data_IF_381464510026
#
_entry.id   IF_381464510026
#
_cell.length_a   1.000
_cell.length_b   1.000
_cell.length_c   1.000
_cell.angle_alpha   90.00
_cell.angle_beta   90.00
_cell.angle_gamma   90.00
#
_symmetry.space_group_name_H-M   'P 1'
#
loop_
_entity.id
_entity.type
_entity.pdbx_description
1 polymer ?
#
# COMPACT_ATOMS: atom_id res chain seq x y z
N UNK A 1 -13.08 14.42 27.04
CA UNK A 1 -11.58 14.00 27.59
C UNK A 1 -10.23 14.27 26.77
N UNK A 2 -10.67 13.68 25.60
CA UNK A 2 -9.29 13.32 24.76
C UNK A 2 -8.45 15.01 24.28
N UNK A 3 -9.94 15.91 23.71
CA UNK A 3 -9.12 17.29 23.46
C UNK A 3 -8.18 17.44 23.34
N UNK A 4 -8.21 18.32 25.19
CA UNK A 4 -7.31 18.78 25.41
C UNK A 4 -5.62 18.25 25.54
N UNK A 5 -5.81 17.29 25.04
CA UNK A 5 -4.34 15.94 25.67
C UNK A 5 -3.77 16.21 24.20
N UNK A 6 -4.83 15.43 23.66
CA UNK A 6 -4.26 15.66 21.46
C UNK A 6 -3.62 17.33 21.55
N UNK A 7 -4.19 18.55 21.41
CA UNK A 7 -4.15 19.52 21.24
C UNK A 7 -2.73 19.79 22.12
N UNK A 8 -2.08 19.24 23.13
CA UNK A 8 -0.62 20.01 23.84
C UNK A 8 -0.08 18.82 23.11
N UNK A 9 0.05 17.82 22.66
CA UNK A 9 0.31 16.27 21.97
C UNK A 9 0.91 17.45 20.45
N UNK A 10 0.27 17.55 20.00
CA UNK A 10 0.49 17.91 18.29
C UNK A 10 0.53 19.84 18.21
N UNK A 11 0.71 20.36 19.00
CA UNK A 11 0.68 21.68 18.52
C UNK A 11 -0.28 22.57 17.70
N UNK A 12 -1.54 22.14 17.96
CA UNK A 12 -2.45 22.77 17.03
C UNK A 12 -3.15 23.77 17.56
N UNK A 13 -3.03 24.87 16.64
CA UNK A 13 -3.50 26.13 16.87
C UNK A 13 -4.69 26.63 16.42
N UNK A 14 -5.25 27.03 16.65
CA UNK A 14 -6.80 27.22 16.73
C UNK A 14 -7.97 27.79 15.49
N UNK A 15 -7.80 27.28 14.57
CA UNK A 15 -9.37 27.30 13.71
C UNK A 15 -9.82 25.98 12.96
N UNK A 16 -8.84 25.50 12.35
CA UNK A 16 -8.70 23.93 11.77
C UNK A 16 -8.71 22.70 12.77
N UNK A 17 -8.38 22.99 14.19
CA UNK A 17 -8.43 21.80 15.02
C UNK A 17 -9.82 20.84 15.14
N UNK A 18 -11.00 21.65 14.85
CA UNK A 18 -11.93 20.92 15.09
C UNK A 18 -12.25 19.65 14.06
N UNK A 19 -11.93 20.43 12.51
CA UNK A 19 -12.21 19.35 11.13
C UNK A 19 -10.97 18.45 11.70
N UNK A 20 -9.64 18.79 11.82
CA UNK A 20 -8.90 17.37 11.97
C UNK A 20 -9.34 16.55 13.10
N UNK A 21 -9.89 16.96 14.17
CA UNK A 21 -10.57 16.14 15.50
C UNK A 21 -11.59 15.38 15.11
N UNK A 22 -12.33 15.34 14.20
CA UNK A 22 -13.60 15.26 13.31
C UNK A 22 -13.26 14.06 12.86
N UNK A 23 -12.14 14.29 11.89
CA UNK A 23 -11.44 13.20 10.80
C UNK A 23 -10.59 12.40 11.72
N UNK A 24 -9.92 12.32 13.00
CA UNK A 24 -9.41 11.33 13.69
C UNK A 24 -10.32 10.93 14.68
N UNK A 25 -11.34 11.37 15.02
CA UNK A 25 -12.09 10.43 15.47
C UNK A 25 -12.97 9.28 14.69
N UNK A 26 -13.33 9.81 13.64
CA UNK A 26 -13.87 9.28 12.65
C UNK A 26 -13.16 8.11 11.98
N UNK A 27 -11.43 8.99 12.07
CA UNK A 27 -11.07 7.36 11.13
C UNK A 27 -10.74 6.09 12.66
N UNK A 28 -9.93 6.60 14.04
CA UNK A 28 -10.46 5.79 15.15
C UNK A 28 -12.08 4.97 15.09
N UNK A 29 -13.07 5.39 14.87
CA UNK A 29 -14.30 5.31 14.96
C UNK A 29 -13.96 3.95 13.50
N UNK A 30 -13.75 4.20 12.46
CA UNK A 30 -13.70 3.23 11.59
C UNK A 30 -12.86 1.68 11.83
N UNK A 31 -11.77 2.32 12.23
CA UNK A 31 -10.50 1.20 13.17
C UNK A 31 -10.95 0.70 13.90
N UNK A 32 -12.18 0.51 14.84
CA UNK A 32 -12.78 0.09 15.75
C UNK A 32 -14.03 -0.82 15.06
N UNK A 33 -14.69 -1.02 14.03
CA UNK A 33 -15.64 -1.67 13.61
C UNK A 33 -15.44 -3.19 13.60
N UNK A 34 -15.34 -3.71 14.09
CA UNK A 34 -14.79 -5.38 14.09
C UNK A 34 -15.65 -6.68 12.61
N UNK A 35 -17.28 -5.93 13.63
CA UNK A 35 -17.78 -6.71 12.34
C UNK A 35 -17.54 -6.11 11.31
N UNK A 36 -17.45 -5.26 10.48
CA UNK A 36 -17.00 -4.89 9.38
C UNK A 36 -15.92 -5.24 8.78
N UNK A 37 -14.95 -5.03 9.63
CA UNK A 37 -13.71 -5.62 9.02
C UNK A 37 -13.51 -7.62 9.37
N UNK A 38 -14.48 -8.27 9.93
CA UNK A 38 -15.03 -9.29 9.51
C UNK A 38 -15.49 -9.71 8.80
N UNK A 39 -16.55 -8.90 8.20
CA UNK A 39 -16.97 -9.01 6.56
C UNK A 39 -16.46 -8.75 5.60
N UNK A 40 -15.45 -7.43 5.50
CA UNK A 40 -14.41 -7.24 4.78
C UNK A 40 -13.39 -8.40 4.65
N UNK A 41 -13.08 -9.03 5.65
CA UNK A 41 -11.85 -10.17 5.66
C UNK A 41 -12.28 -11.38 5.29
N UNK A 42 -13.74 -11.60 5.29
CA UNK A 42 -14.24 -12.71 4.46
C UNK A 42 -14.38 -12.69 3.20
N UNK A 43 -14.53 -11.43 2.48
CA UNK A 43 -14.81 -10.93 1.24
C UNK A 43 -13.30 -11.11 0.49
N UNK A 44 -12.39 -10.58 1.09
CA UNK A 44 -11.36 -10.29 0.33
C UNK A 44 -10.33 -11.56 0.10
N UNK A 45 -11.03 -12.28 1.35
CA UNK A 45 -9.94 -13.70 1.74
C UNK A 45 -10.80 -14.87 0.54
N UNK A 46 -11.88 -14.99 0.55
CA UNK A 46 -12.89 -15.98 -0.53
C UNK A 46 -12.57 -15.59 -1.81
N UNK A 47 -12.16 -14.12 -1.96
CA UNK A 47 -11.91 -13.74 -3.99
C UNK A 47 -10.23 -14.33 -4.22
N UNK A 48 -9.71 -14.07 -2.94
CA UNK A 48 -8.34 -14.24 -3.24
C UNK A 48 -7.70 -15.48 -3.07
N UNK A 49 -8.78 -16.88 -2.64
CA UNK A 49 -8.52 -18.20 -2.97
C UNK A 49 -7.84 -18.74 -4.05
N UNK A 50 -8.49 -18.26 -5.49
CA UNK A 50 -7.93 -18.54 -6.87
C UNK A 50 -6.05 -18.30 -6.90
N UNK A 51 -5.53 -17.66 -5.89
CA UNK A 51 -4.14 -17.52 -6.12
C UNK A 51 -3.72 -18.88 -5.42
N UNK A 52 -2.76 -19.21 -5.85
CA UNK A 52 -2.00 -20.52 -5.17
C UNK A 52 -0.96 -19.72 -4.12
N UNK A 53 -0.15 -21.07 -3.75
CA UNK A 53 0.55 -20.74 -2.67
C UNK A 53 0.44 -19.81 -1.51
N UNK A 54 -1.09 -19.06 -1.15
CA UNK A 54 -1.28 -18.36 -0.13
C UNK A 54 -2.53 -18.80 0.62
N UNK A 55 -2.68 -19.00 1.97
CA UNK A 55 -3.63 -19.38 2.45
C UNK A 55 -4.76 -18.54 3.48
N UNK A 56 -5.52 -18.26 3.89
CA UNK A 56 -6.19 -17.21 5.09
C UNK A 56 -6.73 -18.01 6.06
N UNK A 57 -7.11 -17.40 7.47
CA UNK A 57 -8.07 -18.44 8.54
C UNK A 57 -9.32 -18.03 7.60
N UNK A 58 -10.22 -19.36 8.17
CA UNK A 58 -11.52 -18.74 7.94
C UNK A 58 -11.99 -18.00 9.22
N UNK A 59 -12.94 -16.82 8.98
CA UNK A 59 -13.46 -15.67 9.86
C UNK A 59 -15.05 -16.16 9.87
N UNK A 60 -15.08 -16.18 11.59
CA UNK A 60 -16.49 -17.09 12.75
C UNK A 60 -17.04 -15.61 12.75
N UNK A 61 -18.01 -15.32 12.12
CA UNK A 61 -19.03 -14.06 12.42
C UNK A 61 -19.89 -14.19 13.73
N UNK A 62 -20.23 -15.21 13.77
CA UNK A 62 -21.45 -15.67 15.17
C UNK A 62 -20.34 -15.84 16.15
N UNK A 63 -19.23 -16.12 16.11
CA UNK A 63 -18.26 -15.93 17.63
C UNK A 63 -17.21 -14.64 17.41
N UNK A 64 -17.61 -13.73 16.24
CA UNK A 64 -17.51 -12.21 16.79
C UNK A 64 -17.86 -10.93 17.34
N UNK A 65 -17.50 -10.27 17.94
CA UNK A 65 -18.34 -8.87 18.30
C UNK A 65 -17.88 -7.20 17.82
N UNK A 66 -18.50 -6.68 18.11
CA UNK A 66 -18.02 -5.11 18.39
C UNK A 66 -16.32 -4.91 18.66
N UNK A 67 -15.95 -6.12 19.70
CA UNK A 67 -14.81 -5.75 20.33
C UNK A 67 -13.59 -7.13 20.12
N UNK A 68 -14.25 -8.34 19.45
CA UNK A 68 -13.64 -9.30 18.96
C UNK A 68 -13.54 -10.27 18.03
N UNK A 69 -12.73 -10.69 17.42
CA UNK A 69 -12.87 -10.92 16.01
C UNK A 69 -11.78 -12.55 16.29
N UNK A 70 -12.95 -13.55 15.59
CA UNK A 70 -12.63 -15.09 15.92
C UNK A 70 -12.50 -15.16 14.72
N UNK A 71 -11.29 -16.46 14.31
CA UNK A 71 -10.55 -16.66 13.06
C UNK A 71 -9.58 -17.91 13.18
N UNK A 72 -9.47 -18.75 12.28
CA UNK A 72 -8.80 -20.24 12.55
C UNK A 72 -7.10 -19.27 13.03
N UNK A 73 -6.65 -20.76 14.13
CA UNK A 73 -5.80 -20.58 14.48
C UNK A 73 -4.72 -20.95 12.81
N UNK A 74 -3.70 -19.71 12.76
CA UNK A 74 -3.19 -20.41 12.06
C UNK A 74 -1.06 -20.82 12.14
N UNK A 75 -0.64 -21.56 11.84
CA UNK A 75 0.93 -22.14 12.26
C UNK A 75 1.59 -21.64 11.18
N UNK A 76 2.68 -20.99 11.83
CA UNK A 76 3.81 -20.87 10.80
C UNK A 76 4.79 -19.88 11.43
N UNK A 77 5.78 -19.61 10.63
CA UNK A 77 6.90 -18.55 11.33
C UNK A 77 6.22 -16.67 10.94
N UNK A 78 6.14 -16.28 11.43
CA UNK A 78 6.35 -14.59 11.17
C UNK A 78 7.34 -14.37 9.64
N UNK A 79 6.92 -13.63 9.21
CA UNK A 79 7.66 -13.49 7.66
C UNK A 79 8.75 -12.76 8.28
N UNK A 80 8.99 -11.90 8.96
CA UNK A 80 10.08 -11.07 9.50
C UNK A 80 11.06 -11.92 10.54
N UNK A 81 10.96 -12.83 10.96
CA UNK A 81 11.79 -14.23 11.32
C UNK A 81 12.26 -14.95 10.18
N UNK A 82 11.30 -15.49 8.90
CA UNK A 82 11.64 -16.33 7.98
C UNK A 82 12.48 -15.82 7.25
N UNK A 83 12.76 -14.14 6.84
CA UNK A 83 14.02 -14.03 6.04
C UNK A 83 15.20 -13.27 6.67
N UNK A 84 15.24 -13.67 8.29
CA UNK A 84 16.32 -13.73 8.44
C UNK A 84 16.76 -15.03 8.80
N UNK A 85 16.85 -16.49 8.59
CA UNK A 85 16.39 -17.49 7.79
C UNK A 85 17.63 -17.53 6.66
N UNK A 86 18.42 -18.43 6.58
CA UNK A 86 18.39 -19.07 5.42
C UNK A 86 17.60 -19.70 4.79
N UNK A 87 16.64 -19.28 3.37
CA UNK A 87 15.60 -19.80 2.77
C UNK A 87 16.58 -20.19 1.33
N UNK A 88 16.11 -21.05 0.29
CA UNK A 88 16.51 -21.31 -1.40
C UNK A 88 16.10 -19.99 -1.53
N UNK A 89 16.67 -19.65 -3.05
CA UNK A 89 16.48 -18.51 -3.69
C UNK A 89 14.74 -18.17 -4.35
N UNK A 90 14.62 -19.92 -4.84
CA UNK A 90 13.31 -20.67 -5.26
C UNK A 90 12.11 -20.18 -4.37
N UNK A 91 12.25 -20.73 -2.82
CA UNK A 91 11.46 -20.28 -1.71
C UNK A 91 10.98 -18.98 -1.31
N UNK A 92 11.83 -18.01 -1.93
CA UNK A 92 11.59 -16.65 -1.67
C UNK A 92 11.20 -15.96 -3.11
N UNK A 93 11.60 -16.47 -4.38
CA UNK A 93 10.74 -16.36 -5.50
C UNK A 93 9.34 -16.89 -5.47
N UNK A 94 8.70 -18.15 -4.85
CA UNK A 94 7.72 -18.83 -4.47
C UNK A 94 6.68 -17.78 -3.65
N UNK A 95 7.52 -17.31 -2.56
CA UNK A 95 6.48 -16.65 -1.91
C UNK A 95 6.52 -14.90 -1.68
N UNK A 96 7.71 -14.49 -2.74
CA UNK A 96 6.99 -13.20 -3.70
C UNK A 96 6.12 -13.24 -4.51
N UNK A 97 6.01 -13.92 -5.22
CA UNK A 97 5.08 -14.65 -6.18
C UNK A 97 3.74 -13.99 -5.69
N UNK A 98 3.37 -14.74 -4.82
CA UNK A 98 2.27 -15.23 -4.11
C UNK A 98 2.00 -13.96 -3.63
N UNK A 99 2.38 -13.02 -2.62
CA UNK A 99 2.58 -11.86 -2.36
C UNK A 99 2.37 -10.94 -3.51
N UNK A 100 3.36 -10.79 -4.26
CA UNK A 100 3.08 -9.51 -5.72
C UNK A 100 1.46 -10.31 -6.24
N UNK A 101 1.27 -10.99 -6.58
CA UNK A 101 -0.29 -11.59 -6.55
C UNK A 101 -1.58 -11.54 -6.06
N UNK A 102 -1.33 -11.42 -5.13
CA UNK A 102 -2.43 -11.15 -3.89
C UNK A 102 -2.66 -9.42 -4.44
N UNK A 103 -1.47 -9.15 -4.17
CA UNK A 103 -1.63 -7.41 -3.85
C UNK A 103 -2.09 -6.52 -5.03
N UNK A 104 -1.67 -7.79 -6.51
CA UNK A 104 -2.12 -7.15 -7.73
C UNK A 104 -3.70 -7.76 -7.98
N UNK A 105 -3.49 -9.06 -7.98
CA UNK A 105 -4.85 -9.07 -7.58
C UNK A 105 -6.26 -7.83 -6.98
N UNK A 106 -6.10 -7.58 -5.84
CA UNK A 106 -6.99 -7.10 -4.58
C UNK A 106 -6.96 -5.89 -5.79
N UNK A 107 -5.92 -4.72 -6.07
CA UNK A 107 -5.82 -3.66 -6.75
C UNK A 107 -6.83 -3.76 -8.12
N UNK A 108 -6.48 -4.66 -9.02
CA UNK A 108 -6.59 -4.66 -10.59
C UNK A 108 -8.06 -5.06 -10.26
N UNK A 109 -8.25 -6.44 -9.84
CA UNK A 109 -9.91 -7.19 -9.91
C UNK A 109 -10.81 -6.32 -9.21
N UNK A 110 -10.43 -6.21 -7.53
CA UNK A 110 -11.07 -5.67 -6.52
C UNK A 110 -11.32 -4.46 -6.37
N UNK A 111 -10.74 -3.71 -7.04
CA UNK A 111 -10.51 -2.13 -6.22
C UNK A 111 -10.43 -2.05 -5.01
N UNK A 112 -10.55 -2.72 -4.42
CA UNK A 112 -10.20 -2.78 -2.99
C UNK A 112 -8.29 -3.27 -2.51
N UNK A 113 -7.30 -2.63 -1.53
CA UNK A 113 -6.21 -3.02 -1.12
C UNK A 113 -6.21 -3.08 0.17
N UNK A 114 -5.77 -3.84 0.84
CA UNK A 114 -4.98 -4.12 2.13
C UNK A 114 -4.20 -3.16 1.89
N UNK A 115 -3.97 -1.95 3.04
CA UNK A 115 -3.61 -0.97 2.84
C UNK A 115 -2.20 -0.72 4.19
N UNK A 116 -1.87 -1.81 4.66
CA UNK A 116 -0.73 -2.07 5.68
C UNK A 116 -0.32 -3.59 5.36
N UNK A 117 1.09 -3.89 4.47
CA UNK A 117 1.81 -4.70 3.95
C UNK A 117 3.03 -4.61 5.11
N UNK A 118 2.63 -4.83 6.24
CA UNK A 118 3.35 -5.48 7.04
C UNK A 118 3.54 -6.75 7.20
N UNK A 119 5.16 -7.13 8.02
CA UNK A 119 5.90 -8.37 7.90
C UNK A 119 4.83 -9.10 8.97
N UNK A 120 4.24 -8.48 9.81
CA UNK A 120 3.28 -8.88 11.02
C UNK A 120 2.32 -9.93 10.57
N UNK A 121 1.75 -9.28 9.64
CA UNK A 121 0.51 -9.89 8.63
C UNK A 121 0.92 -10.85 7.89
N UNK A 122 1.77 -10.93 8.15
CA UNK A 122 1.91 -12.57 7.07
C UNK A 122 2.94 -13.84 8.15
N UNK A 123 2.47 -14.75 8.19
CA UNK A 123 3.18 -16.22 8.09
C UNK A 123 3.45 -17.38 7.21
N UNK A 124 4.66 -17.55 7.30
CA UNK A 124 5.60 -18.94 6.27
C UNK A 124 4.99 -19.94 6.73
N UNK A 125 4.22 -20.97 6.55
CA UNK A 125 3.79 -22.32 6.80
C UNK A 125 5.55 -23.18 6.68
N UNK A 126 5.09 -24.28 7.15
CA UNK A 126 6.22 -25.38 7.01
C UNK A 126 6.29 -25.74 5.90
N UNK A 127 5.06 -25.55 4.90
CA UNK A 127 5.04 -26.23 3.74
C UNK A 127 5.84 -24.91 2.63
N UNK A 128 6.22 -23.89 2.73
CA UNK A 128 6.24 -22.91 2.36
C UNK A 128 5.28 -22.17 1.40
N UNK A 129 4.24 -22.19 2.52
CA UNK A 129 2.84 -21.20 1.81
C UNK A 129 3.27 -20.30 2.72
N UNK A 130 2.63 -18.82 1.99
CA UNK A 130 2.04 -17.79 2.48
C UNK A 130 0.61 -17.60 3.29
N UNK A 131 0.98 -17.27 4.17
CA UNK A 131 -0.60 -16.75 5.36
C UNK A 131 -1.13 -15.90 5.47
N UNK A 132 -1.90 -15.10 4.94
CA UNK A 132 -2.15 -13.63 5.47
C UNK A 132 -3.57 -13.78 6.38
N UNK A 133 -3.10 -13.19 7.36
CA UNK A 133 -3.71 -13.19 9.01
C UNK A 133 -4.76 -12.17 9.24
N UNK A 134 -4.22 -10.71 8.64
CA UNK A 134 -4.76 -9.43 9.34
C UNK A 134 -5.37 -8.60 8.07
N UNK A 135 -6.51 -8.00 8.15
CA UNK A 135 -7.32 -7.38 6.92
C UNK A 135 -7.76 -5.93 7.63
N UNK A 136 -7.06 -5.96 8.78
CA UNK A 136 -8.05 -4.54 9.36
C UNK A 136 -7.64 -3.26 8.50
N UNK A 137 -7.40 -3.01 7.68
CA UNK A 137 -7.12 -1.44 6.74
C UNK A 137 -7.40 -2.15 5.51
N UNK A 138 -8.78 -2.74 5.12
CA UNK A 138 -8.73 -2.50 3.36
C UNK A 138 -9.45 -1.47 3.37
N UNK A 139 -8.96 -0.58 2.19
CA UNK A 139 -9.27 0.24 1.26
C UNK A 139 -9.62 0.49 0.28
N UNK A 140 -10.98 0.88 -0.14
CA UNK A 140 -11.25 0.84 -1.60
C UNK A 140 -10.77 1.87 -2.39
N UNK A 141 -10.65 1.51 -3.58
CA UNK A 141 -9.73 2.51 -4.49
C UNK A 141 -10.75 2.66 -5.60
N UNK A 142 -11.37 3.74 -5.84
CA UNK A 142 -12.09 4.38 -6.85
C UNK A 142 -11.74 4.52 -8.07
N UNK A 143 -12.80 4.02 -9.14
CA UNK A 143 -11.85 4.13 -10.62
C UNK A 143 -11.48 5.60 -10.38
N UNK A 144 -11.69 6.78 -10.25
CA UNK A 144 -11.40 8.15 -10.18
C UNK A 144 -9.99 8.10 -9.91
N UNK A 145 -9.76 7.55 -8.61
CA UNK A 145 -8.13 7.43 -8.43
C UNK A 145 -7.49 6.48 -9.45
N UNK A 146 -7.89 5.41 -9.67
CA UNK A 146 -7.57 4.09 -10.20
C UNK A 146 -6.88 4.42 -11.20
N UNK A 147 -7.78 4.91 -12.22
CA UNK A 147 -7.18 5.10 -13.46
C UNK A 147 -6.03 5.93 -13.63
N UNK A 148 -6.54 7.36 -13.33
CA UNK A 148 -5.44 7.69 -13.59
C UNK A 148 -4.28 7.29 -13.19
N UNK A 149 -4.28 6.75 -11.92
CA UNK A 149 -2.91 6.41 -11.50
C UNK A 149 -2.15 5.42 -12.15
N UNK A 150 -3.16 4.41 -12.70
CA UNK A 150 -2.33 3.27 -13.43
C UNK A 150 -1.94 3.73 -15.11
N UNK A 151 -2.45 4.32 -15.45
CA UNK A 151 -2.41 5.50 -16.70
C UNK A 151 -0.87 6.51 -16.75
N UNK A 152 -0.22 6.81 -15.58
CA UNK A 152 0.62 7.30 -14.97
C UNK A 152 1.73 6.11 -14.59
N UNK A 153 1.25 5.00 -14.93
CA UNK A 153 2.23 4.06 -14.62
C UNK A 153 2.93 3.76 -16.06
N UNK A 154 2.32 3.81 -17.17
CA UNK A 154 2.90 3.85 -18.65
C UNK A 154 3.90 4.68 -18.71
N UNK A 155 5.09 4.36 -19.15
CA UNK A 155 6.45 5.27 -19.51
C UNK A 155 5.88 6.51 -20.41
N UNK A 156 4.81 6.23 -21.30
CA UNK A 156 4.98 7.07 -22.21
C UNK A 156 3.98 8.18 -21.69
N UNK A 157 3.12 8.28 -20.77
CA UNK A 157 2.39 8.93 -20.21
C UNK A 157 2.93 9.98 -18.95
N UNK A 158 4.24 8.96 -18.39
CA UNK A 158 5.17 9.62 -17.13
C UNK A 158 6.00 10.98 -18.33
N UNK A 159 6.26 10.14 -19.62
CA UNK A 159 7.14 11.23 -20.00
C UNK A 159 6.38 12.16 -21.41
N UNK A 160 5.11 11.91 -21.43
CA UNK A 160 4.10 13.35 -21.95
C UNK A 160 3.94 14.39 -20.88
N UNK A 161 4.93 15.54 -20.97
CA UNK A 161 4.31 16.65 -20.18
C UNK A 161 2.83 16.79 -20.39
N UNK A 162 1.94 16.59 -21.12
CA UNK A 162 0.94 17.25 -20.90
C UNK A 162 -0.28 16.06 -20.69
N UNK A 163 -0.22 15.03 -20.64
CA UNK A 163 -0.38 13.68 -20.07
C UNK A 163 -0.46 13.97 -18.52
N UNK A 164 0.61 13.52 -18.49
CA UNK A 164 1.43 13.99 -17.09
C UNK A 164 0.84 15.06 -16.59
N UNK A 165 0.67 16.04 -16.76
CA UNK A 165 -0.02 17.31 -15.79
C UNK A 165 -1.16 17.06 -15.65
N UNK A 166 -2.01 16.63 -16.72
CA UNK A 166 -3.31 16.64 -16.94
C UNK A 166 -3.73 15.56 -15.58
N UNK A 167 -3.29 14.11 -15.33
CA UNK A 167 -3.16 13.36 -14.42
C UNK A 167 -2.70 13.60 -13.09
N UNK A 168 -1.95 14.54 -13.05
CA UNK A 168 -1.88 15.01 -11.64
C UNK A 168 -2.69 16.39 -10.89
N UNK A 169 -3.06 16.55 -12.39
CA UNK A 169 -4.46 17.50 -11.70
C UNK A 169 -5.70 16.34 -11.29
N UNK A 170 -5.47 15.33 -12.17
CA UNK A 170 -6.98 14.32 -11.59
C UNK A 170 -6.47 13.70 -10.30
N UNK A 171 -5.21 13.61 -10.33
CA UNK A 171 -4.52 12.74 -8.80
C UNK A 171 -5.01 13.77 -7.66
N UNK A 172 -5.33 15.36 -7.75
CA UNK A 172 -5.27 15.95 -6.83
C UNK A 172 -3.96 16.33 -6.41
N UNK A 173 -3.27 16.12 -6.79
CA UNK A 173 -1.96 16.55 -6.47
C UNK A 173 -1.22 18.17 -6.95
N UNK A 174 -1.38 18.33 -8.00
CA UNK A 174 -1.96 20.08 -8.47
C UNK A 174 -3.31 20.46 -8.44
N UNK A 175 -2.55 21.46 -8.21
CA UNK A 175 -4.26 22.27 -8.12
C UNK A 175 -4.52 23.55 -8.55
N UNK A 176 -5.62 24.10 -9.12
CA UNK A 176 -5.91 24.95 -10.10
C UNK A 176 -5.44 26.45 -8.92
N UNK A 177 -5.13 26.51 -8.16
CA UNK A 177 -4.21 27.61 -7.46
C UNK A 177 -2.92 27.69 -7.04
N UNK A 178 -2.25 26.53 -8.02
CA UNK A 178 -1.07 26.65 -7.66
C UNK A 178 -0.18 27.56 -8.28
N UNK A 179 0.61 28.20 -7.58
CA UNK A 179 1.94 28.88 -8.34
C UNK A 179 2.59 28.09 -9.52
N UNK A 180 3.39 28.88 -10.60
CA UNK A 180 4.30 28.11 -11.42
C UNK A 180 5.38 27.63 -11.00
N UNK A 181 5.81 27.67 -9.60
CA UNK A 181 6.78 27.51 -9.18
C UNK A 181 6.66 26.01 -8.32
N UNK A 182 5.27 25.84 -7.94
CA UNK A 182 4.85 24.69 -7.09
C UNK A 182 4.42 24.34 -8.17
N UNK A 183 3.62 23.93 -9.18
CA UNK A 183 3.94 23.28 -10.43
C UNK A 183 4.74 22.52 -10.94
N UNK A 184 6.00 23.41 -11.19
CA UNK A 184 7.44 22.78 -11.61
C UNK A 184 7.76 22.02 -10.39
N UNK A 185 7.70 22.26 -9.29
CA UNK A 185 8.50 21.56 -7.94
C UNK A 185 7.36 20.07 -8.02
N UNK A 186 6.41 19.92 -8.08
CA UNK A 186 5.78 18.55 -7.61
C UNK A 186 5.53 18.22 -8.98
N UNK A 187 5.81 18.58 -10.45
CA UNK A 187 5.48 17.81 -11.50
C UNK A 187 6.92 16.80 -11.65
N UNK A 188 8.31 18.11 -10.55
CA UNK A 188 9.38 17.37 -10.81
C UNK A 188 9.85 16.00 -9.92
N UNK A 189 9.52 16.07 -8.41
CA UNK A 189 9.17 15.25 -7.58
C UNK A 189 8.17 13.82 -7.59
N UNK A 190 7.18 14.11 -8.31
CA UNK A 190 6.13 12.74 -8.35
C UNK A 190 6.48 12.36 -9.88
N UNK A 191 7.31 12.99 -10.77
CA UNK A 191 7.67 12.77 -11.95
C UNK A 191 8.95 11.55 -11.76
N UNK A 192 9.95 11.90 -10.47
CA UNK A 192 11.23 10.89 -9.96
C UNK A 192 10.24 9.60 -8.96
N UNK A 193 9.31 9.79 -8.27
CA UNK A 193 8.91 9.52 -7.52
C UNK A 193 8.24 7.85 -8.83
N UNK A 194 7.25 8.24 -9.37
CA UNK A 194 6.49 7.67 -10.31
C UNK A 194 7.49 6.83 -11.08
N UNK A 195 8.33 7.34 -11.54
CA UNK A 195 8.99 6.64 -12.71
C UNK A 195 10.03 5.24 -11.95
N UNK A 196 10.34 5.95 -10.39
CA UNK A 196 10.93 4.33 -9.89
C UNK A 196 9.92 3.67 -9.72
N UNK A 197 8.73 4.33 -8.72
CA UNK A 197 7.73 3.11 -8.29
C UNK A 197 7.08 2.03 -9.14
N UNK A 198 7.00 2.61 -10.43
CA UNK A 198 5.98 2.02 -11.67
C UNK A 198 7.35 1.13 -12.58
N UNK A 199 8.90 1.29 -12.12
CA UNK A 199 9.69 0.86 -12.81
C UNK A 199 9.26 -1.23 -13.21
N UNK A 200 9.16 -1.51 -11.90
CA UNK A 200 8.63 -2.83 -11.58
C UNK A 200 7.74 -3.14 -12.98
N UNK A 201 6.90 -2.19 -12.96
CA UNK A 201 5.38 -2.48 -13.74
C UNK A 201 5.79 -3.21 -15.75
N UNK A 202 7.17 -2.30 -15.71
CA UNK A 202 7.80 -2.28 -17.64
C UNK A 202 8.25 -4.08 -17.58
N UNK A 203 8.89 -4.48 -16.91
CA UNK A 203 9.26 -5.89 -16.60
C UNK A 203 8.51 -6.93 -16.60
N UNK A 204 9.00 -7.72 -17.76
CA UNK A 204 8.25 -9.25 -17.72
C UNK A 204 8.36 -10.16 -16.39
N UNK A 205 9.83 -10.29 -15.48
CA UNK A 205 10.58 -10.50 -14.57
C UNK A 205 11.05 -9.61 -13.74
N UNK A 206 10.44 -9.16 -12.46
CA UNK A 206 11.76 -8.01 -11.69
C UNK A 206 12.22 -9.22 -10.57
N UNK A 207 13.25 -8.70 -10.55
CA UNK A 207 14.11 -9.05 -8.74
C UNK A 207 14.34 -7.98 -7.93
N UNK A 208 13.68 -7.94 -7.19
CA UNK A 208 13.87 -7.24 -5.91
C UNK A 208 14.32 -7.68 -5.24
N UNK A 209 15.37 -8.40 -5.19
CA UNK A 209 16.80 -8.77 -4.75
C UNK A 209 17.72 -7.55 -5.16
N UNK A 210 18.04 -6.72 -6.30
CA UNK A 210 18.35 -5.68 -6.67
C UNK A 210 18.52 -4.80 -5.89
N UNK A 211 20.19 -4.65 -5.16
CA UNK A 211 20.67 -3.64 -4.39
C UNK A 211 20.42 -2.51 -5.11
N UNK A 212 20.81 -2.41 -6.14
CA UNK A 212 20.93 -0.86 -6.95
C UNK A 212 19.43 -0.53 -6.96
N UNK A 213 18.20 -1.10 -7.09
CA UNK A 213 16.87 -0.88 -7.34
C UNK A 213 16.78 -0.44 -5.51
N UNK A 214 16.79 -1.40 -4.40
CA UNK A 214 16.27 -0.80 -3.26
C UNK A 214 17.18 0.47 -2.89
N UNK A 215 18.50 0.89 -3.26
CA UNK A 215 19.30 1.97 -2.51
C UNK A 215 18.21 3.06 -3.19
N UNK A 216 18.08 3.29 -4.77
CA UNK A 216 17.13 4.37 -5.49
C UNK A 216 16.04 4.32 -4.73
N UNK A 217 15.42 3.29 -4.11
CA UNK A 217 14.02 3.30 -3.21
C UNK A 217 14.02 4.14 -1.98
N UNK A 218 15.38 3.52 -1.10
CA UNK A 218 15.86 4.17 0.00
C UNK A 218 15.82 5.84 -0.22
N UNK A 219 16.92 5.97 -0.88
CA UNK A 219 17.33 7.09 -1.57
C UNK A 219 16.13 8.08 -1.58
N UNK A 220 15.22 7.89 -2.62
CA UNK A 220 13.80 8.32 -2.62
C UNK A 220 12.90 8.77 -1.51
N UNK A 221 12.86 7.77 -0.96
CA UNK A 221 12.04 7.92 0.80
C UNK A 221 13.00 8.65 1.62
N UNK A 222 13.95 8.90 1.92
CA UNK A 222 15.45 9.77 2.71
C UNK A 222 15.00 11.31 2.37
N UNK A 223 14.56 11.68 1.04
CA UNK A 223 14.92 12.67 0.14
C UNK A 223 13.38 13.14 0.33
N UNK A 224 12.13 12.81 0.47
CA UNK A 224 10.79 13.11 0.75
C UNK A 224 10.83 13.15 2.21
N UNK A 225 11.82 12.30 3.32
CA UNK A 225 11.11 12.57 4.58
C UNK A 225 12.04 14.14 4.67
N UNK A 226 13.05 13.99 4.30
CA UNK A 226 14.23 15.46 4.55
C UNK A 226 14.05 16.69 4.36
N UNK A 227 13.19 16.47 3.30
CA UNK A 227 12.67 17.74 2.42
C UNK A 227 12.03 18.88 3.00
N UNK A 228 12.79 19.98 3.54
CA UNK A 228 11.84 21.20 4.43
C UNK A 228 10.83 21.79 3.19
N UNK A 229 10.86 21.81 2.19
CA UNK A 229 9.71 22.32 1.34
C UNK A 229 8.72 21.89 0.86
N UNK A 230 8.83 20.02 0.89
CA UNK A 230 8.44 18.84 0.76
C UNK A 230 7.12 18.99 1.74
N UNK A 231 7.72 19.40 3.20
CA UNK A 231 6.72 19.21 4.65
C UNK A 231 6.49 20.59 4.71
N UNK A 232 6.63 21.98 4.13
CA UNK A 232 6.29 23.37 4.16
C UNK A 232 4.79 23.58 3.24
N UNK A 233 4.69 23.18 2.21
CA UNK A 233 3.94 22.40 0.85
C UNK A 233 3.12 21.40 1.28
N UNK A 234 3.23 20.60 2.16
CA UNK A 234 2.28 20.01 2.78
C UNK A 234 1.12 20.21 3.01
N UNK A 235 0.54 21.00 2.41
CA UNK A 235 -1.23 21.11 2.64
C UNK A 235 -1.90 20.22 2.20
N UNK A 236 -2.06 19.32 2.51
CA UNK A 236 -3.00 18.15 2.18
C UNK A 236 -3.61 17.49 0.47
N UNK A 237 -2.25 17.62 0.21
CA UNK A 237 -1.89 17.21 -1.49
C UNK A 237 -1.71 15.82 -1.98
N UNK A 238 -2.82 15.57 -3.01
CA UNK A 238 -2.83 14.13 -3.34
C UNK A 238 -4.08 13.61 -2.88
N UNK A 239 -4.93 12.91 -2.86
CA UNK A 239 -5.74 12.14 -2.79
C UNK A 239 -5.82 11.50 -1.65
N UNK A 240 -6.30 11.33 -0.75
CA UNK A 240 -6.57 10.04 0.41
C UNK A 240 -5.89 8.56 -0.17
N UNK A 241 -6.52 8.36 -1.20
CA UNK A 241 -6.00 6.77 -1.54
C UNK A 241 -4.62 6.86 -2.50
N UNK A 242 -3.98 8.13 -2.89
CA UNK A 242 -2.42 7.88 -3.22
C UNK A 242 -1.62 7.70 -2.01
N UNK A 243 -1.62 8.30 -0.72
CA UNK A 243 -1.01 7.98 0.24
C UNK A 243 -1.33 6.82 0.93
N UNK A 244 -2.13 5.70 0.66
CA UNK A 244 -2.48 4.64 1.01
C UNK A 244 -1.84 3.77 -0.09
N UNK A 245 -2.04 3.90 -1.11
CA UNK A 245 -1.34 3.25 -2.47
C UNK A 245 0.07 2.98 -2.83
N UNK A 246 0.82 4.50 -2.40
CA UNK A 246 1.91 4.22 -2.22
C UNK A 246 2.61 4.01 -1.14
N UNK A 247 2.09 4.00 0.43
CA UNK A 247 2.79 3.26 1.36
C UNK A 247 2.63 1.66 1.08
N UNK A 248 1.48 1.08 0.50
CA UNK A 248 1.01 -0.51 0.22
C UNK A 248 2.05 -0.61 -1.16
N UNK A 249 2.47 -0.18 -2.22
CA UNK A 249 3.85 0.02 -2.94
C UNK A 249 5.04 -0.31 -2.12
N UNK A 250 5.24 0.75 -1.61
CA UNK A 250 6.73 0.67 -0.53
C UNK A 250 6.39 -0.08 0.41
N UNK A 251 5.69 -0.85 1.11
CA UNK A 251 6.01 -2.06 2.09
C UNK A 251 5.81 -3.19 1.40
N UNK A 252 4.74 -3.10 0.05
CA UNK A 252 5.37 -4.41 -0.64
C UNK A 252 6.53 -4.68 -1.10
N UNK A 253 6.83 -3.60 -1.26
CA UNK A 253 8.41 -3.80 -2.01
C UNK A 253 9.69 -4.14 -0.71
N UNK A 254 9.23 -3.83 0.41
CA UNK A 254 9.71 -4.01 1.53
C UNK A 254 10.22 -5.63 1.77
N UNK A 255 9.00 -6.10 1.35
CA UNK A 255 8.62 -7.32 1.81
C UNK A 255 9.06 -8.67 0.78
N UNK A 256 8.79 -8.10 -0.27
CA UNK A 256 9.42 -8.56 -1.65
C UNK A 256 11.28 -8.69 -1.73
N UNK A 257 11.94 -7.65 -1.19
CA UNK A 257 13.23 -7.37 -0.94
C UNK A 257 13.83 -8.05 0.07
N UNK A 258 13.06 -8.15 1.39
CA UNK A 258 13.39 -8.67 2.63
C UNK A 258 13.31 -10.67 2.16
N UNK A 259 12.15 -10.55 1.07
CA UNK A 259 12.23 -12.32 0.56
C UNK A 259 13.11 -12.33 -0.62
N UNK A 260 14.06 -11.49 -1.06
CA UNK A 260 14.96 -11.49 -2.48
C UNK A 260 14.64 -11.99 -3.69
N UNK A 261 13.06 -11.90 -3.80
CA UNK A 261 12.10 -12.24 -4.36
C UNK A 261 12.64 -11.99 -6.04
N UNK A 262 12.70 -12.64 -6.99
CA UNK A 262 11.97 -12.72 -8.62
C UNK A 262 10.93 -12.95 -8.43
N UNK A 263 10.23 -11.90 -9.12
CA UNK A 263 8.61 -12.20 -9.65
C UNK A 263 7.86 -12.17 -10.76
N UNK A 264 7.54 -12.59 -11.91
CA UNK A 264 6.57 -12.53 -12.94
C UNK A 264 5.58 -11.56 -12.66
N UNK A 265 5.65 -10.10 -13.14
CA UNK A 265 5.50 -9.09 -13.03
C UNK A 265 3.31 -9.75 -13.09
N UNK A 266 3.47 -9.91 -14.35
CA UNK A 266 1.95 -10.04 -15.24
C UNK A 266 1.06 -11.02 -14.77
N UNK A 267 1.97 -11.90 -14.28
CA UNK A 267 1.55 -13.34 -13.36
C UNK A 267 -0.31 -13.60 -12.79
N UNK A 268 -0.40 -11.88 -12.26
CA UNK A 268 -1.56 -11.85 -11.52
C UNK A 268 -2.79 -12.06 -12.16
N UNK A 269 -2.23 -11.48 -13.75
CA UNK A 269 -3.41 -11.49 -14.99
C UNK A 269 -4.28 -12.41 -15.29
N UNK A 270 -3.47 -13.58 -15.28
CA UNK A 270 -4.57 -15.06 -15.22
C UNK A 270 -5.89 -15.23 -14.10
N UNK A 271 -5.48 -14.49 -13.14
CA UNK A 271 -6.91 -14.46 -11.95
C UNK A 271 -7.83 -13.57 -12.40
N UNK A 272 -7.64 -11.87 -12.98
CA UNK A 272 -8.80 -11.40 -13.08
C UNK A 272 -9.48 -11.83 -14.03
#
# INVERSE_FOLDING_TARGET
IVKPIAIRMFNLQGKDSDKYFKEVEHKLVEETDYILEVAQSKEITDACRVIPNINFPNYYADLSSERIITMDWMSGKHLSEFTKTNFEPETGDKLGQALWDFYMYQIHALRKVHADPHPGNFLVSEDHELIAIDFGCIKEVPDAFYVPYFELADPKNISDDKIFTEKLYQLEILMPTDTQQEITFFKSIFHQLLSLFTSPFHKKDFDFGDEVFWVKIADLGEQFSSDKQIRKMNGNRGSKHFLYMNRTFFGLYNLLHDLKANIKVDNYKKYL
#
